data_IF_985453914438
#
_entry.id   IF_985453914438
#
_cell.length_a   1.000
_cell.length_b   1.000
_cell.length_c   1.000
_cell.angle_alpha   90.00
_cell.angle_beta   90.00
_cell.angle_gamma   90.00
#
_symmetry.space_group_name_H-M   'P 1'
#
loop_
_entity.id
_entity.type
_entity.pdbx_description
1 polymer ?
#
# COMPACT_ATOMS: atom_id res chain seq x y z
N UNK A 1 -18.09 2.77 -20.37
CA UNK A 1 -18.75 2.50 -18.97
C UNK A 1 -17.62 2.67 -18.03
N UNK A 2 -17.60 3.26 -16.89
CA UNK A 2 -16.29 3.17 -15.80
C UNK A 2 -16.47 2.24 -14.66
N UNK A 3 -16.23 1.27 -14.63
CA UNK A 3 -16.75 0.31 -13.88
C UNK A 3 -15.41 -0.02 -12.45
N UNK A 4 -15.54 -0.11 -11.21
CA UNK A 4 -15.07 -0.41 -10.18
C UNK A 4 -15.31 -1.29 -9.24
N UNK A 5 -14.52 -2.56 -8.92
CA UNK A 5 -15.19 -3.00 -8.03
C UNK A 5 -13.65 -3.38 -6.77
N UNK A 6 -14.47 -3.63 -6.01
CA UNK A 6 -13.71 -3.42 -4.76
C UNK A 6 -13.94 -4.47 -3.52
N UNK A 7 -13.23 -5.48 -2.81
CA UNK A 7 -13.27 -6.75 -2.33
C UNK A 7 -12.59 -6.60 -1.05
N UNK A 8 -13.14 -6.43 0.28
CA UNK A 8 -11.87 -6.87 1.05
C UNK A 8 -12.56 -8.19 2.37
N UNK A 9 -11.37 -8.52 2.75
CA UNK A 9 -11.66 -9.85 3.57
C UNK A 9 -10.83 -9.56 4.59
N UNK A 10 -11.23 -9.69 5.92
CA UNK A 10 -10.68 -9.50 7.24
C UNK A 10 -10.91 -10.37 8.28
N UNK A 11 -9.84 -10.55 9.13
CA UNK A 11 -10.21 -11.67 9.84
C UNK A 11 -9.34 -11.08 11.26
N UNK A 12 -9.54 -11.99 12.62
CA UNK A 12 -8.53 -11.98 13.44
C UNK A 12 -8.30 -12.58 13.93
N UNK A 13 -7.05 -12.80 15.17
CA UNK A 13 -6.77 -13.82 16.27
C UNK A 13 -6.31 -15.10 14.33
N UNK A 14 -5.63 -14.75 13.66
CA UNK A 14 -5.03 -15.48 12.50
C UNK A 14 -3.94 -16.11 13.64
N UNK A 15 -3.18 -15.25 13.64
CA UNK A 15 -1.90 -15.30 13.74
C UNK A 15 -1.47 -15.18 15.00
N UNK A 16 -1.96 -14.40 16.44
CA UNK A 16 -2.36 -14.01 17.16
C UNK A 16 -2.94 -13.90 17.96
N UNK A 17 -3.28 -13.85 19.41
CA UNK A 17 -4.57 -13.19 19.94
C UNK A 17 -4.41 -12.06 19.68
N UNK A 18 -5.89 -11.35 19.45
CA UNK A 18 -5.67 -10.03 19.25
C UNK A 18 -5.11 -9.35 18.18
N UNK A 19 -4.52 -10.32 17.19
CA UNK A 19 -4.32 -9.48 15.81
C UNK A 19 -5.63 -9.58 15.18
N UNK A 20 -5.52 -8.29 14.69
CA UNK A 20 -6.45 -8.29 13.15
C UNK A 20 -5.83 -7.73 12.14
N UNK A 21 -6.64 -8.62 10.75
CA UNK A 21 -5.85 -8.96 9.40
C UNK A 21 -6.78 -8.26 8.16
N UNK A 22 -6.33 -7.79 7.50
CA UNK A 22 -7.41 -6.87 6.33
C UNK A 22 -6.78 -7.01 5.44
N UNK A 23 -7.31 -8.30 4.09
CA UNK A 23 -7.18 -7.95 2.44
C UNK A 23 -7.90 -7.24 2.09
N UNK A 24 -7.25 -6.16 0.91
CA UNK A 24 -8.13 -5.32 0.22
C UNK A 24 -7.69 -5.68 -1.13
N UNK A 25 -8.94 -5.75 -2.17
CA UNK A 25 -8.49 -6.02 -3.66
C UNK A 25 -9.62 -4.44 -4.12
N UNK A 26 -9.06 -3.96 -5.54
CA UNK A 26 -9.68 -3.03 -5.87
C UNK A 26 -9.45 -3.15 -7.59
N UNK A 27 -10.45 -3.37 -8.38
CA UNK A 27 -10.40 -3.60 -9.79
C UNK A 27 -11.25 -2.46 -10.29
N UNK A 28 -10.40 -1.58 -11.05
CA UNK A 28 -11.27 -0.24 -11.52
C UNK A 28 -10.52 0.19 -13.56
N UNK A 29 -12.10 0.39 -14.11
CA UNK A 29 -11.24 1.24 -15.13
C UNK A 29 -11.78 2.29 -14.86
N UNK A 30 -10.58 3.41 -15.52
CA UNK A 30 -10.94 4.91 -16.08
C UNK A 30 -10.47 5.75 -17.00
N UNK A 31 -10.82 6.74 -16.95
CA UNK A 31 -10.51 7.54 -18.69
C UNK A 31 -8.82 7.01 -18.65
N UNK A 32 -8.15 7.11 -17.52
CA UNK A 32 -6.95 6.82 -17.83
C UNK A 32 -6.30 5.78 -18.45
N UNK A 33 -7.13 4.46 -17.80
CA UNK A 33 -6.60 2.54 -17.78
C UNK A 33 -7.45 2.25 -16.68
N UNK A 34 -6.36 1.21 -16.65
CA UNK A 34 -7.20 0.42 -15.91
C UNK A 34 -6.39 0.62 -14.38
N UNK A 35 -7.03 0.35 -13.59
CA UNK A 35 -6.34 0.09 -12.11
C UNK A 35 -6.55 -1.31 -11.36
N UNK A 36 -4.91 -1.92 -10.83
CA UNK A 36 -5.47 -2.96 -10.10
C UNK A 36 -5.08 -2.77 -9.01
N UNK A 37 -5.28 -2.99 -7.81
CA UNK A 37 -4.86 -2.26 -6.56
C UNK A 37 -4.88 -3.70 -5.25
N UNK A 38 -4.11 -4.44 -4.81
CA UNK A 38 -4.11 -4.92 -3.61
C UNK A 38 -3.51 -4.56 -2.38
N UNK A 39 -3.99 -4.93 -1.62
CA UNK A 39 -3.64 -4.15 0.18
C UNK A 39 -3.47 -4.76 0.80
N UNK A 40 -2.83 -5.54 1.91
CA UNK A 40 -2.71 -6.67 3.04
C UNK A 40 -2.40 -5.40 3.91
N UNK A 41 -3.30 -5.62 5.34
CA UNK A 41 -2.41 -5.02 6.26
C UNK A 41 -2.93 -5.86 7.18
N UNK A 42 -1.76 -6.09 8.66
CA UNK A 42 -2.00 -6.97 9.51
C UNK A 42 -1.50 -5.81 10.84
N UNK A 43 -2.05 -6.13 12.11
CA UNK A 43 -2.33 -5.26 13.06
C UNK A 43 -2.18 -6.41 14.68
N UNK A 44 -0.76 -6.52 15.30
CA UNK A 44 -0.84 -7.15 16.21
C UNK A 44 0.19 -7.17 17.72
N UNK A 45 -0.42 -7.49 18.84
CA UNK A 45 0.07 -7.16 19.87
C UNK A 45 1.29 -7.80 20.07
N UNK A 46 2.49 -6.90 20.47
CA UNK A 46 4.01 -7.31 20.49
C UNK A 46 4.66 -7.60 22.16
N UNK A 47 3.31 -7.03 23.13
CA UNK A 47 3.91 -6.99 24.48
C UNK A 47 3.42 -5.56 24.76
N UNK A 48 2.92 -5.70 26.39
CA UNK A 48 2.28 -4.57 26.99
C UNK A 48 1.54 -3.58 25.99
N UNK A 49 1.81 -2.49 26.08
CA UNK A 49 1.36 -1.64 25.25
C UNK A 49 1.67 -1.70 23.66
N UNK A 50 2.20 -2.03 23.38
CA UNK A 50 3.07 -2.45 21.89
C UNK A 50 2.11 -2.97 20.98
N UNK A 51 1.93 -2.03 19.82
CA UNK A 51 1.37 -2.98 18.62
C UNK A 51 2.16 -3.00 17.62
N UNK A 52 2.26 -4.08 16.59
CA UNK A 52 3.12 -3.88 15.36
C UNK A 52 2.08 -3.53 14.20
N UNK A 53 2.15 -3.38 12.97
CA UNK A 53 1.34 -2.99 12.18
C UNK A 53 1.95 -3.45 10.88
N UNK A 54 2.45 -4.25 9.99
CA UNK A 54 2.87 -4.47 8.54
C UNK A 54 1.75 -4.44 7.90
N UNK A 55 2.40 -3.37 7.09
CA UNK A 55 1.21 -2.83 5.58
C UNK A 55 2.30 -3.49 4.24
N UNK A 56 1.34 -3.89 3.56
CA UNK A 56 2.00 -4.18 1.60
C UNK A 56 0.84 -3.52 0.70
N UNK A 57 0.98 -3.28 0.42
CA UNK A 57 0.35 -2.12 -0.87
C UNK A 57 1.35 -2.32 -2.42
N UNK A 58 0.27 -2.66 -3.25
CA UNK A 58 0.96 -3.05 -4.68
C UNK A 58 -0.47 -2.52 -6.09
N UNK A 59 0.12 -1.58 -6.36
CA UNK A 59 -0.98 -0.42 -7.41
C UNK A 59 -0.53 -0.85 -8.82
N UNK A 60 -1.43 -1.32 -9.83
CA UNK A 60 -0.50 -1.12 -10.95
C UNK A 60 -1.62 -0.57 -12.26
N UNK A 61 -1.06 0.34 -12.55
CA UNK A 61 -1.83 1.15 -13.58
C UNK A 61 -1.66 1.07 -14.52
N UNK A 62 -2.20 0.24 -15.95
CA UNK A 62 -2.31 0.27 -17.57
C UNK A 62 -2.87 1.06 -17.81
N UNK A 63 -2.01 2.20 -18.26
CA UNK A 63 -3.06 3.81 -19.29
C UNK A 63 -3.24 3.04 -20.62
N UNK A 64 -4.72 3.64 -20.80
CA UNK A 64 -4.88 3.42 -22.59
C UNK A 64 -4.17 4.66 -23.29
N UNK A 65 -4.04 5.57 -22.77
CA UNK A 65 -3.52 6.79 -23.95
C UNK A 65 -2.22 6.11 -24.70
N UNK A 66 -1.17 5.65 -23.65
CA UNK A 66 0.31 5.05 -24.50
C UNK A 66 0.93 4.11 -24.07
N UNK A 67 0.01 2.92 -23.66
CA UNK A 67 0.27 1.26 -23.26
C UNK A 67 0.80 1.58 -22.25
N UNK A 68 1.46 2.55 -21.28
CA UNK A 68 2.67 2.25 -20.15
C UNK A 68 1.70 1.50 -19.38
N UNK A 69 2.77 1.14 -18.38
CA UNK A 69 2.27 -0.06 -16.91
C UNK A 69 3.20 0.59 -15.86
N UNK A 70 2.21 1.37 -15.17
CA UNK A 70 2.99 1.34 -13.55
C UNK A 70 2.79 0.40 -12.47
N UNK A 71 3.63 -0.14 -11.94
CA UNK A 71 3.65 -0.66 -11.02
C UNK A 71 3.82 -0.42 -9.40
N UNK A 72 3.66 -0.18 -8.73
CA UNK A 72 4.01 0.83 -7.45
C UNK A 72 3.79 -0.71 -6.22
N UNK A 73 4.77 -0.86 -5.19
CA UNK A 73 5.13 -1.55 -4.28
C UNK A 73 5.13 -0.32 -2.98
N UNK A 74 4.27 -0.63 -2.26
CA UNK A 74 4.31 0.14 -0.86
C UNK A 74 4.59 -0.52 0.30
N UNK A 75 5.21 -0.90 0.71
CA UNK A 75 6.00 -2.02 1.90
C UNK A 75 5.69 -0.69 3.47
N UNK A 76 5.48 -1.27 4.32
CA UNK A 76 5.36 -0.41 5.94
C UNK A 76 5.57 -0.41 6.87
N UNK A 77 5.71 -0.60 7.91
CA UNK A 77 5.46 -0.82 9.32
C UNK A 77 5.81 0.15 10.67
N UNK A 78 4.27 -0.14 11.11
CA UNK A 78 3.69 0.92 12.10
C UNK A 78 4.12 0.32 13.10
N UNK A 79 4.19 0.70 14.19
CA UNK A 79 4.60 0.41 15.57
C UNK A 79 4.17 1.27 16.08
N UNK A 80 2.96 1.00 17.59
CA UNK A 80 2.16 1.78 17.92
C UNK A 80 2.11 1.52 19.60
N UNK A 81 2.29 2.46 20.28
CA UNK A 81 2.31 2.61 21.32
C UNK A 81 1.40 3.23 22.37
N UNK A 82 0.95 2.56 23.04
CA UNK A 82 -1.00 3.48 23.42
C UNK A 82 -0.61 2.94 25.16
N UNK A 83 -0.92 4.04 26.05
CA UNK A 83 -1.09 3.27 27.41
C UNK A 83 -1.60 4.55 27.74
N UNK A 84 -2.91 4.40 28.74
CA UNK A 84 -3.98 5.34 29.23
C UNK A 84 -4.60 6.43 28.13
N UNK A 85 -4.04 7.51 28.00
CA UNK A 85 -4.21 8.45 27.48
C UNK A 85 -3.26 9.38 26.41
N UNK A 86 -2.01 8.30 26.31
CA UNK A 86 -1.20 8.32 25.56
C UNK A 86 -1.25 7.48 24.01
N UNK A 87 -0.62 8.21 23.01
CA UNK A 87 -0.69 7.43 21.42
C UNK A 87 0.38 7.66 21.18
N UNK A 88 1.62 6.85 20.60
CA UNK A 88 2.86 7.04 20.16
C UNK A 88 2.69 6.13 18.78
N UNK A 89 3.02 6.73 17.79
CA UNK A 89 2.78 5.79 16.50
C UNK A 89 4.21 6.42 15.79
N UNK A 90 5.05 5.20 15.14
CA UNK A 90 5.98 5.56 14.39
C UNK A 90 5.58 4.55 12.86
N UNK A 91 5.91 5.38 12.00
CA UNK A 91 5.92 4.41 10.56
C UNK A 91 6.94 4.49 9.45
N UNK A 92 7.44 3.52 9.34
CA UNK A 92 8.15 3.35 8.71
C UNK A 92 8.10 3.32 6.99
N UNK A 93 8.06 3.24 6.20
CA UNK A 93 7.67 3.30 4.86
C UNK A 93 8.46 3.07 3.74
N UNK A 94 8.50 2.42 2.45
CA UNK A 94 9.09 2.92 1.11
C UNK A 94 8.10 2.48 -0.22
N UNK A 95 8.36 3.34 -1.28
CA UNK A 95 7.57 3.34 -2.37
C UNK A 95 8.81 3.06 -3.12
N UNK A 96 8.25 1.67 -4.21
CA UNK A 96 9.12 1.60 -5.37
C UNK A 96 8.30 1.46 -6.12
N UNK A 97 8.33 2.61 -7.03
CA UNK A 97 8.01 2.45 -8.41
C UNK A 97 8.39 2.09 -9.33
N UNK A 98 7.87 1.15 -10.83
CA UNK A 98 8.08 0.86 -11.86
C UNK A 98 7.51 1.17 -12.84
N UNK A 99 7.83 1.81 -13.57
CA UNK A 99 7.66 2.06 -15.27
C UNK A 99 7.65 1.74 -15.92
N UNK A 100 7.09 1.14 -16.96
CA UNK A 100 7.40 0.20 -18.42
C UNK A 100 6.49 0.77 -19.20
N UNK A 101 7.15 1.65 -20.30
CA UNK A 101 6.97 2.32 -21.61
C UNK A 101 7.17 2.22 -22.64
N UNK A 102 5.95 2.07 -23.60
CA UNK A 102 6.57 1.50 -24.96
C UNK A 102 6.84 2.39 -26.13
N UNK A 103 8.00 2.88 -26.10
CA UNK A 103 8.55 3.77 -27.32
C UNK A 103 8.88 3.41 -28.65
N UNK A 104 7.94 3.93 -29.78
CA UNK A 104 8.08 3.31 -31.24
C UNK A 104 9.02 4.60 -32.02
N UNK A 105 10.15 3.86 -32.54
CA UNK A 105 10.84 4.53 -33.09
C UNK A 105 10.88 3.79 -34.53
N UNK A 106 11.68 4.08 -35.29
CA UNK A 106 11.64 4.41 -36.94
C UNK A 106 12.42 3.22 -37.07
N UNK A 107 12.93 2.26 -36.18
CA UNK A 107 13.48 0.62 -36.14
C UNK A 107 13.10 -0.37 -35.74
N UNK A 108 11.94 -0.08 -35.13
CA UNK A 108 11.27 -0.56 -34.24
C UNK A 108 11.13 -0.98 -32.54
N UNK A 109 9.92 -1.10 -31.72
CA UNK A 109 9.58 -0.51 -30.76
C UNK A 109 10.42 -1.04 -29.55
N UNK A 110 10.48 -0.63 -28.43
CA UNK A 110 11.31 -1.16 -27.49
C UNK A 110 10.36 -0.88 -26.29
N UNK A 111 11.17 -1.61 -24.97
CA UNK A 111 10.21 -0.67 -23.60
C UNK A 111 11.23 -0.21 -22.70
N UNK A 112 10.61 1.25 -22.16
CA UNK A 112 11.98 1.67 -21.53
C UNK A 112 10.93 1.60 -20.22
N UNK A 113 11.96 0.95 -18.95
CA UNK A 113 12.02 0.74 -17.72
C UNK A 113 12.72 2.16 -16.67
N UNK A 114 11.47 2.70 -16.23
CA UNK A 114 11.79 3.37 -15.31
C UNK A 114 11.82 2.92 -13.50
N UNK A 115 12.93 2.91 -12.73
CA UNK A 115 12.46 3.01 -11.47
C UNK A 115 12.64 4.14 -10.14
N UNK A 116 11.60 3.98 -9.92
CA UNK A 116 11.76 5.08 -8.41
C UNK A 116 11.64 4.60 -7.27
N UNK A 117 12.30 4.91 -6.33
CA UNK A 117 12.66 4.48 -4.93
C UNK A 117 12.50 5.80 -3.81
N UNK A 118 11.47 5.36 -2.83
CA UNK A 118 11.20 6.68 -1.83
C UNK A 118 11.04 6.01 -0.85
N UNK A 119 11.59 6.36 0.41
CA UNK A 119 11.35 6.12 1.98
C UNK A 119 10.74 7.53 2.68
N UNK A 120 10.25 7.00 3.41
CA UNK A 120 9.51 7.80 4.69
C UNK A 120 9.40 7.05 5.93
N UNK A 121 9.59 8.15 6.89
CA UNK A 121 9.49 7.87 8.30
C UNK A 121 8.65 9.15 8.86
N UNK A 122 7.32 8.42 9.89
CA UNK A 122 6.28 9.05 10.18
C UNK A 122 6.31 9.04 11.72
N UNK A 123 6.19 9.80 12.44
CA UNK A 123 6.44 10.02 13.88
C UNK A 123 4.80 10.41 14.50
N UNK A 124 4.12 10.68 15.68
CA UNK A 124 2.86 11.39 15.67
C UNK A 124 2.63 10.76 17.56
N UNK A 125 2.32 11.66 17.81
CA UNK A 125 2.47 11.66 19.49
C UNK A 125 1.04 12.15 19.59
N UNK A 126 0.34 11.42 20.37
CA UNK A 126 -1.20 12.36 20.46
C UNK A 126 -1.55 11.79 22.20
N UNK A 127 -2.06 12.94 22.75
CA UNK A 127 -2.56 13.42 24.25
C UNK A 127 -3.86 13.52 24.25
N UNK A 128 -4.51 12.24 24.66
CA UNK A 128 -6.04 12.93 24.99
C UNK A 128 -6.26 13.53 26.09
N UNK A 129 -7.04 14.38 26.44
CA UNK A 129 -7.44 15.36 27.66
C UNK A 129 -8.76 15.05 27.65
N UNK A 130 -9.68 14.25 28.59
CA UNK A 130 -10.84 14.70 29.40
C UNK A 130 -11.11 15.24 30.41
#
# INVERSE_FOLDING_TARGET
>A
MLLTYQGQVYGSNLWRNGDFNVLTFTHGNTVIGRIDSVSANSRFPIGGAWRLGPRFTVDRLNAVTDGSQNTTYIPSLLLDYQRERKLFQLEFGGQLGKREAFLQLQNGAFVQTQNTTRYYVSVSYRISFQ
#
